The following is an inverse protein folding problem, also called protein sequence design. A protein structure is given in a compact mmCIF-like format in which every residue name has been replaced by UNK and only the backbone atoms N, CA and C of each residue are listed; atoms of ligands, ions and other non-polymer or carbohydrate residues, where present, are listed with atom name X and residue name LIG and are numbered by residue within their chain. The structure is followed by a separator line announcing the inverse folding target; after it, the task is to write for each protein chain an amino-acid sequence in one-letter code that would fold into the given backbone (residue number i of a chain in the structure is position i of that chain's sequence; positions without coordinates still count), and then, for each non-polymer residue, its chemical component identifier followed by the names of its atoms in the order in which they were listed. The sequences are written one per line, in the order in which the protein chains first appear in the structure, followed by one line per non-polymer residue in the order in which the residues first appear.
data_IF_683732560260
#
_entry.id   IF_683732560260
#
_cell.length_a   1.000
_cell.length_b   1.000
_cell.length_c   1.000
_cell.angle_alpha   90.00
_cell.angle_beta   90.00
_cell.angle_gamma   90.00
#
_symmetry.space_group_name_H-M   'P 1'
#
loop_
_entity.id
_entity.type
_entity.pdbx_description
1 polymer ?
#
# COMPACT_ATOMS: atom_id res chain seq x y z
N UNK A 1 25.00 -10.54 5.36
CA UNK A 1 25.90 -11.18 6.08
C UNK A 1 25.64 -10.27 7.44
N UNK A 2 25.40 -10.73 8.55
CA UNK A 2 24.71 -9.34 9.72
C UNK A 2 26.35 -10.71 11.13
N UNK A 3 26.68 -10.05 12.34
CA UNK A 3 27.44 -10.70 12.96
C UNK A 3 26.92 -11.08 13.58
N UNK A 4 27.23 -11.73 15.02
CA UNK A 4 26.63 -12.05 15.73
C UNK A 4 26.10 -11.57 17.37
N UNK A 5 26.89 -10.61 17.27
CA UNK A 5 26.79 -9.23 18.21
C UNK A 5 25.70 -8.25 17.84
N UNK A 6 25.70 -8.18 16.18
CA UNK A 6 24.96 -7.11 15.78
C UNK A 6 23.53 -7.79 15.89
N UNK A 7 23.51 -9.17 15.40
CA UNK A 7 21.93 -10.02 15.65
C UNK A 7 21.48 -10.05 16.71
N UNK A 8 21.99 -10.33 17.78
CA UNK A 8 21.71 -10.08 19.12
C UNK A 8 21.04 -9.17 19.16
N UNK A 9 21.83 -7.75 19.28
CA UNK A 9 21.42 -6.28 19.40
C UNK A 9 20.26 -6.20 18.58
N UNK A 10 19.86 -6.34 17.24
CA UNK A 10 18.51 -6.69 16.51
C UNK A 10 17.64 -7.40 17.14
N UNK A 11 17.78 -8.56 17.53
CA UNK A 11 16.62 -9.45 18.64
C UNK A 11 15.97 -8.70 19.95
N UNK A 12 17.31 -8.27 20.06
CA UNK A 12 16.85 -7.57 21.18
C UNK A 12 15.60 -5.94 21.16
N UNK A 13 15.92 -5.22 19.80
CA UNK A 13 15.61 -4.01 19.47
C UNK A 13 14.07 -4.27 18.57
N UNK A 14 13.06 -5.59 18.50
CA UNK A 14 12.10 -5.94 18.01
C UNK A 14 11.41 -4.41 18.02
N UNK A 15 11.19 -4.12 19.11
CA UNK A 15 10.14 -2.99 19.06
C UNK A 15 10.51 -1.26 18.62
N UNK A 16 11.87 -1.28 18.02
CA UNK A 16 12.20 0.16 17.72
C UNK A 16 12.83 -0.31 16.39
N UNK A 17 12.75 1.04 15.53
CA UNK A 17 13.33 1.10 14.50
C UNK A 17 14.80 1.55 14.47
N UNK A 18 15.58 0.67 15.05
CA UNK A 18 16.85 1.46 15.76
C UNK A 18 17.33 0.18 14.84
N UNK A 19 18.49 0.84 13.68
CA UNK A 19 19.05 -0.17 13.01
C UNK A 19 20.62 -0.38 13.22
N UNK A 20 20.80 -1.88 12.59
CA UNK A 20 22.55 -2.72 12.72
C UNK A 20 23.45 -2.26 11.99
N UNK A 21 24.69 -2.86 11.85
CA UNK A 21 25.70 -2.95 10.88
C UNK A 21 25.05 -4.14 10.47
N UNK A 22 25.44 -4.32 8.49
CA UNK A 22 25.15 -5.34 8.32
C UNK A 22 25.65 -5.74 6.26
N UNK A 23 26.02 -6.98 6.27
CA UNK A 23 26.43 -6.50 4.58
C UNK A 23 25.20 -7.49 3.70
N UNK A 24 25.04 -6.82 2.52
CA UNK A 24 24.09 -7.23 1.90
C UNK A 24 24.73 -7.85 1.07
N UNK A 25 24.70 -9.07 0.31
CA UNK A 25 25.10 -9.57 -0.68
C UNK A 25 24.09 -9.76 -2.38
N UNK A 26 24.24 -9.40 -3.44
CA UNK A 26 23.39 -9.45 -4.30
C UNK A 26 24.01 -9.73 -5.67
N UNK A 27 23.77 -10.78 -5.72
CA UNK A 27 24.42 -11.19 -7.74
C UNK A 27 26.35 -10.88 -7.27
N UNK A 28 26.62 -11.59 -6.23
CA UNK A 28 28.22 -11.17 -5.92
C UNK A 28 28.60 -9.95 -5.52
N UNK A 29 27.61 -9.23 -5.50
CA UNK A 29 28.42 -7.49 -4.65
C UNK A 29 27.86 -7.50 -4.08
N UNK A 30 28.61 -6.83 -2.86
CA UNK A 30 28.44 -6.52 -1.41
C UNK A 30 28.11 -5.40 -1.05
N UNK A 31 27.27 -5.01 -0.40
CA UNK A 31 27.12 -3.41 0.21
C UNK A 31 26.86 -3.41 1.49
N UNK A 32 27.28 -2.13 1.90
CA UNK A 32 27.14 -1.77 3.26
C UNK A 32 25.95 -1.71 3.62
N UNK A 33 25.22 -2.01 4.68
CA UNK A 33 24.31 -1.36 5.06
C UNK A 33 23.65 -1.34 6.40
N UNK A 34 22.42 -0.67 6.68
CA UNK A 34 21.58 -0.68 7.86
C UNK A 34 20.33 -1.81 7.37
N UNK A 35 19.96 -2.68 9.12
CA UNK A 35 19.28 -3.28 8.81
C UNK A 35 18.22 -3.36 9.86
N UNK A 36 17.07 -2.78 9.73
CA UNK A 36 16.43 -2.82 10.89
C UNK A 36 15.07 -3.81 10.34
N UNK A 37 14.02 -4.28 11.68
CA UNK A 37 12.85 -4.75 11.95
C UNK A 37 12.03 -3.68 11.07
N UNK A 38 10.98 -3.61 10.70
CA UNK A 38 10.06 -2.72 10.09
C UNK A 38 8.59 -3.41 10.53
N UNK A 39 7.32 -2.87 10.52
CA UNK A 39 6.37 -3.01 10.40
C UNK A 39 6.08 -2.58 12.08
N UNK A 40 5.03 -2.80 12.81
CA UNK A 40 4.04 -2.51 14.11
C UNK A 40 3.63 -4.06 14.68
N UNK A 41 2.32 -4.22 13.98
CA UNK A 41 1.91 -5.49 14.25
C UNK A 41 2.64 -6.58 13.87
N UNK A 42 3.26 -6.53 12.82
CA UNK A 42 4.20 -7.81 12.07
C UNK A 42 5.58 -8.08 12.60
N UNK A 43 5.82 -7.31 13.76
CA UNK A 43 6.82 -7.59 14.58
C UNK A 43 6.79 -8.99 15.62
N UNK A 44 5.60 -8.73 15.71
CA UNK A 44 5.24 -10.10 16.59
C UNK A 44 4.95 -11.24 16.26
N UNK A 45 5.33 -11.59 14.81
CA UNK A 45 5.86 -13.00 13.94
C UNK A 45 6.63 -13.77 13.76
N UNK A 46 6.94 -14.71 13.66
CA UNK A 46 8.42 -15.88 13.76
C UNK A 46 8.86 -15.04 12.36
N UNK A 47 8.44 -14.62 11.03
CA UNK A 47 8.66 -14.55 10.01
C UNK A 47 8.29 -12.77 9.66
N UNK A 48 9.41 -11.88 10.32
CA UNK A 48 9.52 -10.29 9.99
C UNK A 48 9.77 -9.72 9.21
N UNK A 49 9.41 -8.55 8.87
CA UNK A 49 9.79 -7.94 7.61
C UNK A 49 11.00 -7.02 7.88
N UNK A 50 11.80 -6.57 7.28
CA UNK A 50 12.99 -5.68 7.37
C UNK A 50 12.57 -4.70 6.49
N UNK A 51 13.17 -3.38 7.09
CA UNK A 51 14.28 -2.38 6.44
C UNK A 51 15.31 -2.46 6.37
N UNK A 52 16.10 -1.89 4.71
CA UNK A 52 17.28 -2.02 4.80
C UNK A 52 17.53 -0.37 4.19
N UNK A 53 18.44 0.16 4.72
CA UNK A 53 18.95 1.34 4.45
C UNK A 53 20.53 1.00 4.29
N UNK A 54 21.16 1.68 2.67
CA UNK A 54 22.14 1.64 1.80
C UNK A 54 22.89 2.89 2.71
N UNK A 55 24.21 2.67 2.52
CA UNK A 55 25.14 3.74 3.18
C UNK A 55 25.08 4.79 1.61
N UNK A 56 25.03 5.90 2.22
CA UNK A 56 24.91 7.68 1.41
C UNK A 56 25.13 7.40 0.05
N UNK A 57 26.81 6.51 -0.32
CA UNK A 57 27.50 6.52 -1.31
C UNK A 57 27.08 5.51 -2.02
N UNK A 58 26.21 4.38 -1.46
CA UNK A 58 25.59 3.24 -2.31
C UNK A 58 24.31 3.20 -2.48
N UNK A 59 23.81 2.52 -3.78
CA UNK A 59 22.80 2.48 -4.44
C UNK A 59 22.60 0.84 -4.77
N UNK A 60 21.18 0.23 -4.28
CA UNK A 60 20.49 -1.06 -5.09
C UNK A 60 19.47 -0.89 -5.71
N UNK A 61 19.96 -0.79 -7.20
CA UNK A 61 19.06 -0.67 -8.23
C UNK A 61 18.18 0.82 -8.29
N UNK A 62 19.40 2.07 -8.44
CA UNK A 62 18.81 3.03 -7.79
C UNK A 62 18.10 3.65 -6.83
N UNK A 63 18.02 2.56 -5.66
CA UNK A 63 17.68 3.65 -4.44
C UNK A 63 17.86 3.64 -3.14
N UNK A 64 18.32 4.22 -2.23
CA UNK A 64 18.30 4.28 -1.06
C UNK A 64 18.53 3.36 0.24
N UNK A 65 17.13 2.89 0.05
CA UNK A 65 16.38 1.99 0.64
C UNK A 65 15.35 1.13 0.46
N UNK A 66 15.16 0.17 0.78
CA UNK A 66 14.62 -1.64 0.01
C UNK A 66 13.69 -1.52 1.79
N UNK A 67 12.68 -2.17 1.33
CA UNK A 67 11.46 -3.07 1.84
C UNK A 67 11.26 -4.15 1.82
N UNK A 68 11.81 -5.14 3.09
CA UNK A 68 11.34 -6.95 2.88
C UNK A 68 9.91 -7.15 3.52
N UNK A 69 9.24 -7.30 2.89
CA UNK A 69 8.04 -7.53 3.33
C UNK A 69 7.80 -9.45 4.08
N UNK A 70 7.41 -9.41 5.01
CA UNK A 70 7.92 -10.55 5.38
C UNK A 70 6.12 -12.01 4.58
N UNK A 71 5.23 -10.79 4.63
CA UNK A 71 3.87 -11.43 3.81
C UNK A 71 3.09 -12.87 5.11
N UNK A 72 3.11 -12.56 6.29
CA UNK A 72 3.44 -13.72 6.65
C UNK A 72 1.98 -14.53 6.53
N UNK A 73 1.43 -13.34 6.89
CA UNK A 73 -0.78 -13.87 7.19
C UNK A 73 -0.78 -14.03 5.67
N UNK A 74 -0.47 -13.50 4.82
CA UNK A 74 -1.07 -13.92 3.27
C UNK A 74 -0.76 -15.23 3.04
N UNK A 75 -1.50 -16.05 3.16
CA UNK A 75 -0.90 -17.48 2.67
C UNK A 75 -0.58 -18.07 1.23
N UNK A 76 -1.11 -17.15 0.20
CA UNK A 76 -0.62 -16.74 -1.21
C UNK A 76 0.70 -16.41 -1.45
N UNK A 77 1.65 -15.31 -0.44
CA UNK A 77 2.39 -14.19 -0.66
C UNK A 77 2.20 -13.20 -1.71
N UNK A 78 1.51 -13.43 -2.55
CA UNK A 78 1.18 -12.52 -3.80
C UNK A 78 0.19 -11.30 -3.66
N UNK A 79 -0.78 -11.07 -2.43
CA UNK A 79 -1.89 -9.98 -2.45
C UNK A 79 -1.42 -8.72 -2.64
N UNK A 80 -0.83 -8.39 -1.86
CA UNK A 80 0.30 -7.04 -1.67
C UNK A 80 1.10 -6.68 -3.09
N UNK A 81 1.80 -7.89 -3.93
CA UNK A 81 2.20 -7.42 -5.37
C UNK A 81 0.90 -7.15 -6.48
N UNK A 82 0.01 -8.16 -5.98
CA UNK A 82 -1.07 -8.29 -7.09
C UNK A 82 -1.67 -7.13 -7.09
N UNK A 83 -1.91 -6.44 -5.38
CA UNK A 83 -2.80 -4.76 -5.67
C UNK A 83 -1.49 -3.59 -6.46
N UNK A 84 -0.44 -3.58 -5.88
CA UNK A 84 0.30 -2.62 -6.31
C UNK A 84 0.49 -2.76 -7.69
N UNK A 85 0.12 -3.87 -8.45
CA UNK A 85 0.87 -4.24 -10.07
C UNK A 85 -0.82 -3.75 -10.80
N UNK A 86 -2.38 -3.84 -9.85
CA UNK A 86 -3.67 -3.62 -10.30
C UNK A 86 -3.71 -2.13 -10.05
N UNK A 87 -2.96 -1.47 -9.25
CA UNK A 87 -3.38 0.12 -9.36
C UNK A 87 -2.28 0.50 -9.84
N UNK A 88 -1.46 0.00 -10.24
CA UNK A 88 -0.55 0.45 -11.96
C UNK A 88 -1.27 0.41 -13.29
N UNK A 89 -2.11 -0.81 -13.03
CA UNK A 89 -2.62 -0.75 -14.30
C UNK A 89 -3.76 -0.11 -14.57
N UNK A 90 -4.34 0.71 -13.72
CA UNK A 90 -5.47 1.45 -13.34
C UNK A 90 -5.05 2.95 -13.30
N UNK A 91 -3.52 3.14 -13.74
CA UNK A 91 -3.29 4.39 -14.20
C UNK A 91 -2.95 5.41 -12.46
N UNK A 92 -2.76 4.75 -11.26
CA UNK A 92 -2.56 5.17 -10.09
C UNK A 92 -0.93 4.85 -10.09
N UNK A 93 -0.30 6.27 -9.21
CA UNK A 93 1.24 5.64 -9.22
C UNK A 93 1.16 4.42 -8.02
N UNK A 94 2.10 3.50 -8.16
CA UNK A 94 2.13 2.54 -7.35
C UNK A 94 3.76 2.50 -7.50
N UNK A 95 4.27 1.87 -6.12
CA UNK A 95 5.68 1.37 -5.40
C UNK A 95 5.73 0.23 -6.73
N UNK A 96 7.03 -0.11 -7.26
CA UNK A 96 7.49 -1.73 -7.94
C UNK A 96 7.97 -2.43 -6.69
N UNK A 97 7.37 -3.68 -6.95
CA UNK A 97 7.76 -4.82 -6.30
C UNK A 97 7.90 -5.67 -6.98
N UNK A 98 8.74 -6.73 -6.24
CA UNK A 98 9.52 -8.08 -6.67
C UNK A 98 9.04 -9.15 -5.70
N UNK A 99 9.08 -10.54 -6.08
CA UNK A 99 9.50 -11.64 -5.09
C UNK A 99 10.43 -11.73 -5.27
N UNK A 100 11.54 -12.06 -3.73
CA UNK A 100 13.01 -12.57 -3.48
C UNK A 100 12.83 -13.33 -2.57
N UNK A 101 14.01 -14.36 -2.69
CA UNK A 101 14.25 -15.50 -1.56
C UNK A 101 15.45 -14.77 -0.85
N UNK A 102 15.39 -14.84 0.29
CA UNK A 102 15.51 -14.36 1.44
C UNK A 102 16.65 -15.05 2.05
N UNK A 103 17.97 -14.42 2.72
CA UNK A 103 19.23 -15.26 3.07
C UNK A 103 19.57 -14.77 4.07
N UNK A 104 19.55 -15.30 5.59
CA UNK A 104 20.18 -14.28 6.29
C UNK A 104 21.39 -15.49 7.37
N UNK A 105 23.23 -15.21 6.93
CA UNK A 105 24.15 -15.88 7.25
C UNK A 105 23.87 -17.32 6.65
N UNK A 106 23.75 -17.68 5.66
CA UNK A 106 23.19 -19.25 4.83
C UNK A 106 21.98 -19.85 5.68
N UNK A 107 21.50 -19.17 5.96
CA UNK A 107 19.81 -19.90 6.60
C UNK A 107 19.27 -19.12 6.09
N UNK A 108 18.11 -20.01 5.14
CA UNK A 108 17.04 -19.68 4.44
C UNK A 108 16.08 -18.84 4.89
N UNK A 109 15.72 -17.95 4.78
CA UNK A 109 14.07 -17.27 5.52
C UNK A 109 13.29 -17.10 4.96
N UNK A 110 13.28 -17.73 3.28
CA UNK A 110 12.04 -17.82 2.34
C UNK A 110 11.86 -16.53 1.62
N UNK A 111 10.47 -16.89 0.94
CA UNK A 111 10.28 -15.78 -0.05
C UNK A 111 9.57 -14.16 0.34
N UNK A 112 10.06 -13.40 0.63
CA UNK A 112 9.93 -12.00 1.19
C UNK A 112 9.61 -10.82 -0.13
N UNK A 113 8.32 -9.87 -0.45
CA UNK A 113 8.11 -9.25 -1.25
C UNK A 113 9.12 -7.90 -0.63
N UNK A 114 10.14 -7.91 -1.98
CA UNK A 114 10.71 -6.12 -2.14
C UNK A 114 9.90 -5.39 -2.59
N UNK A 115 9.88 -4.33 -2.15
CA UNK A 115 8.96 -3.29 -2.00
C UNK A 115 9.89 -1.70 -2.11
N UNK A 116 9.50 -1.01 -2.91
CA UNK A 116 10.20 0.25 -3.41
C UNK A 116 9.61 1.30 -2.01
N UNK A 117 10.85 2.02 -1.71
CA UNK A 117 10.45 3.13 -1.03
C UNK A 117 9.95 4.14 -1.99
N UNK A 118 8.45 4.84 -1.22
CA UNK A 118 8.33 5.73 -2.33
C UNK A 118 8.47 7.15 -1.34
N UNK A 119 9.96 7.63 -2.22
CA UNK A 119 10.71 8.61 -1.43
C UNK A 119 11.12 9.83 -3.11
N UNK A 120 11.75 10.78 -2.59
CA UNK A 120 12.58 11.29 -3.86
C UNK A 120 13.11 10.59 -4.86
N UNK A 121 13.48 9.29 -4.97
CA UNK A 121 13.77 8.36 -5.79
C UNK A 121 13.09 7.42 -6.24
N UNK A 122 11.68 7.83 -5.87
CA UNK A 122 10.58 6.70 -6.44
C UNK A 122 10.25 8.17 -7.52
N UNK A 123 10.52 9.03 -7.34
CA UNK A 123 9.63 10.56 -8.13
C UNK A 123 10.84 10.33 -8.98
N UNK A 124 12.23 10.51 -8.73
CA UNK A 124 13.47 10.53 -10.05
C UNK A 124 13.25 9.28 -11.02
N UNK A 125 13.45 8.58 -10.59
CA UNK A 125 12.53 7.09 -11.43
C UNK A 125 11.40 6.81 -12.43
N UNK A 126 10.60 7.68 -12.15
CA UNK A 126 9.62 8.55 -12.87
C UNK A 126 9.42 9.39 -13.40
N UNK A 127 10.47 10.39 -13.41
CA UNK A 127 10.47 11.68 -14.53
C UNK A 127 9.62 12.39 -13.88
N UNK A 128 9.26 12.31 -12.60
CA UNK A 128 8.63 13.05 -11.52
C UNK A 128 8.81 14.05 -11.12
N UNK A 129 8.28 15.49 -10.99
CA UNK A 129 9.17 16.75 -10.18
C UNK A 129 8.99 16.72 -8.73
N UNK A 130 9.87 16.69 -7.91
CA UNK A 130 9.85 16.56 -6.82
C UNK A 130 9.14 17.82 -5.79
N UNK A 131 8.48 16.77 -5.03
CA UNK A 131 7.52 17.12 -4.29
C UNK A 131 7.38 16.50 -2.53
N UNK A 132 6.65 16.95 -1.93
CA UNK A 132 6.17 16.46 -0.51
C UNK A 132 5.69 15.36 -0.61
N UNK A 133 6.06 14.18 0.10
CA UNK A 133 5.41 13.11 0.41
C UNK A 133 5.41 12.46 1.75
N UNK A 134 3.87 12.10 2.02
CA UNK A 134 3.43 12.27 3.54
C UNK A 134 2.80 10.21 3.76
N UNK A 135 3.32 9.68 4.07
CA UNK A 135 2.68 8.20 4.55
C UNK A 135 1.53 8.38 5.63
N UNK A 136 0.57 7.95 5.13
CA UNK A 136 -0.75 7.33 6.21
C UNK A 136 -0.04 6.23 7.11
N UNK A 137 -0.05 6.87 8.27
CA UNK A 137 0.76 5.71 9.33
C UNK A 137 -0.12 5.40 10.68
N UNK A 138 -1.03 5.78 10.49
CA UNK A 138 -2.44 5.56 11.64
C UNK A 138 -3.43 6.07 11.50
N UNK A 139 -4.74 5.60 11.64
CA UNK A 139 -6.15 5.65 11.58
C UNK A 139 -6.51 7.39 11.87
N UNK A 140 -5.39 8.29 12.12
CA UNK A 140 -5.81 9.49 12.14
C UNK A 140 -5.31 10.34 10.79
N UNK A 141 -4.80 9.68 9.65
CA UNK A 141 -5.02 10.12 8.49
C UNK A 141 -6.14 10.06 7.55
N UNK A 142 -7.29 10.71 8.49
CA UNK A 142 -8.79 10.44 7.74
C UNK A 142 -9.28 11.35 7.13
N UNK A 143 -8.25 12.56 6.69
CA UNK A 143 -8.88 13.65 6.35
C UNK A 143 -9.84 14.27 6.88
N UNK A 144 -10.22 14.19 8.69
CA UNK A 144 -11.00 14.85 8.93
C UNK A 144 -10.11 15.70 9.87
N UNK A 145 -10.93 16.97 10.83
CA UNK A 145 -10.23 17.61 11.61
C UNK A 145 -10.86 16.98 13.03
N UNK A 146 -11.38 16.13 13.27
CA UNK A 146 -11.72 14.87 14.57
C UNK A 146 -11.22 13.53 14.34
N UNK A 147 -10.70 13.47 15.58
CA UNK A 147 -10.55 12.21 15.49
C UNK A 147 -11.47 11.79 17.10
N UNK A 148 -12.08 10.54 16.87
CA UNK A 148 -12.76 9.59 17.54
C UNK A 148 -13.60 11.03 18.78
N UNK A 149 -14.73 11.83 17.67
CA UNK A 149 -15.21 12.62 17.73
C UNK A 149 -14.68 14.01 19.00
N UNK A 150 -13.30 13.87 18.93
CA UNK A 150 -12.78 15.06 19.75
C UNK A 150 -11.85 15.61 18.69
N UNK A 151 -11.80 17.06 18.59
CA UNK A 151 -10.95 17.99 17.79
C UNK A 151 -9.74 17.36 17.72
N UNK A 152 -8.48 16.69 16.39
CA UNK A 152 -7.01 16.47 16.22
C UNK A 152 -6.30 17.55 17.42
N UNK A 153 -5.22 17.76 18.08
CA UNK A 153 -4.22 18.67 17.83
C UNK A 153 -3.44 19.11 17.05
N UNK A 154 -3.41 18.27 15.78
CA UNK A 154 -2.71 18.86 15.03
C UNK A 154 -3.57 17.64 13.72
N UNK A 155 -3.63 18.84 12.69
CA UNK A 155 -4.40 18.34 11.62
C UNK A 155 -3.17 17.35 10.39
N UNK A 156 -2.26 17.07 10.82
CA UNK A 156 -1.10 16.22 10.17
C UNK A 156 -1.08 15.16 11.23
N UNK A 157 -1.42 14.94 12.18
CA UNK A 157 -1.75 13.84 12.83
C UNK A 157 -2.11 12.74 12.33
N UNK A 158 -1.48 11.64 12.36
CA UNK A 158 -1.46 10.68 11.40
C UNK A 158 -0.41 10.36 10.01
N UNK A 159 -0.49 11.38 9.88
CA UNK A 159 0.72 11.40 8.78
C UNK A 159 2.43 11.50 9.15
N UNK A 160 3.10 11.03 8.30
CA UNK A 160 4.87 11.00 7.82
C UNK A 160 4.78 11.70 6.93
N UNK A 161 5.47 13.09 6.76
CA UNK A 161 6.12 13.63 6.10
C UNK A 161 7.85 12.77 5.46
N UNK A 162 8.56 12.07 4.44
CA UNK A 162 8.91 11.56 4.24
C UNK A 162 10.19 12.40 2.68
N UNK A 163 9.40 13.34 2.18
CA UNK A 163 10.10 14.19 1.60
C UNK A 163 9.45 15.33 1.77
N UNK A 164 10.50 16.34 0.96
CA UNK A 164 9.92 18.10 1.21
C UNK A 164 10.56 18.32 2.75
N UNK A 165 10.00 19.64 3.06
CA UNK A 165 10.51 20.18 4.07
C UNK A 165 9.50 20.73 4.50
N UNK A 166 9.92 20.90 6.45
CA UNK A 166 8.53 21.50 7.33
C UNK A 166 7.32 22.69 6.76
N UNK A 167 8.16 23.31 5.79
CA UNK A 167 7.09 24.32 5.09
C UNK A 167 6.16 23.72 3.90
N UNK A 168 6.50 23.02 3.48
CA UNK A 168 5.37 21.66 3.19
C UNK A 168 4.43 21.46 3.97
N UNK A 169 4.18 21.13 4.74
CA UNK A 169 3.52 20.77 5.87
C UNK A 169 2.03 21.64 5.74
N UNK A 170 2.32 22.82 5.33
CA UNK A 170 1.25 23.78 5.00
C UNK A 170 0.15 23.62 3.60
N UNK A 171 0.63 22.84 2.90
CA UNK A 171 -0.44 22.20 1.62
C UNK A 171 -1.16 21.06 2.09
N UNK A 172 -0.37 20.27 3.23
CA UNK A 172 -1.59 19.32 3.52
C UNK A 172 -2.38 19.70 4.40
N UNK A 173 -1.96 20.62 5.55
CA UNK A 173 -2.94 21.27 6.29
C UNK A 173 -3.90 22.11 5.35
N UNK A 174 -3.56 22.74 4.63
CA UNK A 174 -4.73 23.49 3.72
C UNK A 174 -5.35 22.61 2.45
N UNK A 175 -5.24 21.59 2.75
CA UNK A 175 -6.04 20.44 1.80
C UNK A 175 -6.76 20.25 3.01
N UNK A 176 -6.27 19.46 3.97
CA UNK A 176 -7.58 18.99 5.28
C UNK A 176 -8.25 20.36 5.56
N UNK A 177 -7.92 21.33 5.31
CA UNK A 177 -8.73 22.70 5.84
C UNK A 177 -9.86 22.64 4.74
N UNK A 178 -9.34 22.96 3.49
CA UNK A 178 -10.18 23.02 2.30
C UNK A 178 -11.25 21.77 2.51
N UNK A 179 -11.08 20.87 2.81
CA UNK A 179 -11.98 19.43 2.87
C UNK A 179 -13.27 20.00 4.07
N UNK A 180 -12.59 19.83 5.06
CA UNK A 180 -13.53 20.22 5.91
C UNK A 180 -14.61 21.84 5.88
N UNK A 181 -13.79 23.11 5.88
CA UNK A 181 -14.73 24.00 6.24
C UNK A 181 -14.98 24.93 4.65
N UNK A 182 -14.60 24.40 3.89
CA UNK A 182 -15.63 25.02 2.21
C UNK A 182 -16.65 24.44 2.29
N UNK A 183 -17.55 25.54 1.82
CA UNK A 183 -19.07 25.14 1.81
C UNK A 183 -19.01 24.64 0.30
N UNK A 184 -20.65 23.93 0.60
CA UNK A 184 -20.87 22.98 -0.93
C UNK A 184 -20.85 23.43 -1.91
N UNK A 185 -21.32 25.20 -2.25
CA UNK A 185 -21.22 25.62 -3.57
C UNK A 185 -19.68 25.85 -4.15
N UNK A 186 -18.73 25.67 -3.39
CA UNK A 186 -17.39 26.18 -3.51
C UNK A 186 -16.95 25.32 -3.48
N UNK A 187 -16.96 24.18 -3.16
CA UNK A 187 -16.23 23.11 -2.73
C UNK A 187 -15.76 22.03 -3.91
N UNK A 188 -16.48 21.90 -5.03
CA UNK A 188 -15.84 21.06 -6.25
C UNK A 188 -14.67 21.66 -7.00
N UNK A 189 -14.67 23.23 -7.12
CA UNK A 189 -13.79 24.04 -7.22
C UNK A 189 -12.75 23.78 -6.92
N UNK A 190 -12.56 24.67 -5.52
CA UNK A 190 -11.51 24.81 -4.26
C UNK A 190 -10.85 23.50 -3.97
N UNK A 191 -11.29 21.86 -4.41
CA UNK A 191 -11.27 20.97 -3.90
C UNK A 191 -10.33 20.33 -5.30
N UNK A 192 -10.43 20.59 -6.50
CA UNK A 192 -9.67 20.36 -7.87
C UNK A 192 -9.16 21.11 -7.89
N UNK A 193 -8.20 22.09 -7.52
CA UNK A 193 -7.45 22.84 -6.86
C UNK A 193 -6.25 21.84 -6.19
N UNK A 194 -6.43 21.20 -5.53
CA UNK A 194 -5.42 20.61 -4.45
C UNK A 194 -5.57 19.20 -4.49
N UNK A 195 -6.48 18.05 -5.32
CA UNK A 195 -6.10 16.95 -5.33
C UNK A 195 -6.65 16.20 -6.67
N UNK A 196 -5.58 15.34 -7.46
CA UNK A 196 -6.15 15.15 -8.38
C UNK A 196 -7.29 14.03 -8.31
N UNK A 197 -8.70 14.06 -8.72
CA UNK A 197 -9.92 13.71 -8.78
C UNK A 197 -10.26 12.45 -9.81
N UNK A 198 -9.05 12.73 -10.65
CA UNK A 198 -9.56 11.25 -11.54
C UNK A 198 -8.69 10.16 -10.82
N UNK A 199 -7.72 10.69 -10.65
CA UNK A 199 -6.31 9.57 -9.77
C UNK A 199 -6.92 9.20 -8.52
N UNK A 200 -7.53 9.78 -7.90
CA UNK A 200 -7.97 9.27 -6.54
C UNK A 200 -9.14 8.66 -6.53
N UNK A 201 -10.11 8.65 -7.88
CA UNK A 201 -11.23 8.03 -7.86
C UNK A 201 -10.78 6.75 -8.59
N UNK A 202 -10.26 6.29 -9.32
CA UNK A 202 -9.22 5.47 -9.67
C UNK A 202 -8.46 4.66 -8.27
N UNK A 203 -7.89 5.34 -7.36
CA UNK A 203 -7.13 4.94 -6.33
C UNK A 203 -8.62 4.11 -5.27
N UNK A 204 -9.31 4.91 -5.32
CA UNK A 204 -10.71 4.57 -4.77
C UNK A 204 -11.51 3.45 -5.16
N UNK A 205 -11.81 3.30 -6.62
CA UNK A 205 -12.06 2.19 -7.20
C UNK A 205 -11.49 0.93 -6.78
N UNK A 206 -10.25 1.07 -7.17
CA UNK A 206 -9.14 0.03 -6.87
C UNK A 206 -8.86 -0.37 -5.43
N UNK A 207 -9.08 0.20 -4.29
CA UNK A 207 -9.27 -0.32 -2.85
C UNK A 207 -10.51 -0.43 -2.27
N UNK A 208 -11.61 -0.40 -3.49
CA UNK A 208 -13.26 -1.25 -3.04
C UNK A 208 -12.80 -2.45 -3.71
N UNK A 209 -12.59 -2.68 -5.02
CA UNK A 209 -12.48 -3.70 -6.07
C UNK A 209 -11.35 -4.62 -4.90
N UNK A 210 -10.13 -4.60 -4.44
CA UNK A 210 -9.40 -5.48 -3.93
C UNK A 210 -9.86 -5.47 -2.44
N UNK A 211 -10.48 -4.41 -1.58
CA UNK A 211 -11.15 -4.79 -0.85
C UNK A 211 -10.04 -4.54 0.53
N UNK A 212 -9.11 -3.68 0.74
CA UNK A 212 -8.62 -2.85 1.67
C UNK A 212 -8.69 -2.18 2.66
N UNK A 213 -9.65 -3.13 3.65
CA UNK A 213 -10.36 -2.24 5.00
C UNK A 213 -9.32 -1.24 5.74
N UNK A 214 -8.36 -1.64 5.45
CA UNK A 214 -7.25 -0.69 6.24
C UNK A 214 -6.44 0.88 5.54
N UNK A 215 -6.90 0.88 4.29
CA UNK A 215 -6.31 1.62 3.34
C UNK A 215 -7.08 2.83 2.97
N UNK A 216 -8.26 2.85 3.59
CA UNK A 216 -9.54 4.29 4.14
C UNK A 216 -8.48 5.21 4.99
N UNK A 217 -8.09 4.73 5.93
CA UNK A 217 -7.74 5.87 7.07
C UNK A 217 -6.09 5.71 7.09
N UNK A 218 -5.47 4.63 6.65
CA UNK A 218 -3.91 4.54 6.81
C UNK A 218 -3.62 3.46 5.58
N UNK A 219 -2.11 2.90 5.44
CA UNK A 219 -1.84 2.09 4.33
C UNK A 219 -1.63 2.98 2.83
N UNK A 220 -1.75 4.36 2.33
CA UNK A 220 -1.47 5.21 2.11
C UNK A 220 -0.29 5.92 1.78
N UNK A 221 -0.02 6.57 0.97
CA UNK A 221 0.74 8.08 0.69
C UNK A 221 0.53 8.91 -0.07
N UNK A 222 0.65 9.86 0.14
CA UNK A 222 0.15 11.34 -0.77
C UNK A 222 1.46 11.79 -0.91
N UNK A 223 1.68 12.34 -2.62
CA UNK A 223 2.84 12.94 -2.80
C UNK A 223 2.02 14.41 -3.80
N UNK A 224 2.59 15.62 -3.73
CA UNK A 224 1.87 16.84 -3.86
C UNK A 224 3.12 16.79 -5.01
N UNK A 225 2.45 16.59 -6.51
CA UNK A 225 3.15 17.56 -7.80
C UNK A 225 3.64 18.51 -7.79
N UNK A 226 4.79 19.16 -8.14
CA UNK A 226 5.18 20.26 -7.78
C UNK A 226 4.96 21.33 -9.17
N UNK A 227 4.72 20.44 -10.23
CA UNK A 227 3.96 20.97 -11.37
C UNK A 227 2.63 21.21 -12.03
N UNK A 228 1.67 20.83 -11.18
CA UNK A 228 0.25 20.51 -11.22
C UNK A 228 -0.32 20.95 -9.63
N UNK A 229 0.32 21.43 -8.49
CA UNK A 229 0.10 21.44 -7.72
C UNK A 229 -0.92 20.78 -6.71
N UNK A 230 -1.17 19.55 -7.66
CA UNK A 230 -2.48 18.58 -6.74
C UNK A 230 -1.86 17.37 -5.89
N UNK A 231 -2.02 17.04 -5.04
CA UNK A 231 -2.02 15.82 -4.20
C UNK A 231 -2.30 15.01 -5.24
N UNK A 232 -2.15 13.73 -5.31
CA UNK A 232 -2.22 12.24 -6.09
C UNK A 232 -1.63 11.18 -4.76
N UNK A 233 -2.68 10.38 -4.89
CA UNK A 233 -2.72 9.32 -3.69
C UNK A 233 -2.25 8.03 -3.92
N UNK A 234 -1.24 7.06 -3.86
CA UNK A 234 -0.78 5.83 -3.51
C UNK A 234 -1.20 5.09 -2.62
N UNK A 235 -0.96 3.84 -3.31
CA UNK A 235 -1.45 2.48 -2.69
C UNK A 235 -0.19 1.79 -2.05
N UNK A 236 -0.15 1.47 -0.39
CA UNK A 236 0.57 1.40 0.50
C UNK A 236 -0.02 0.09 1.28
N UNK A 237 1.11 -0.97 1.41
CA UNK A 237 0.52 -2.42 2.49
C UNK A 237 -0.55 -2.70 2.31
N UNK A 238 -0.74 -3.79 1.37
CA UNK A 238 -1.75 -4.41 0.73
C UNK A 238 -2.10 -5.58 0.35
N UNK A 239 -1.16 -6.09 1.89
CA UNK A 239 -1.02 -7.76 1.82
C UNK A 239 -2.61 -8.29 2.52
N UNK A 240 -3.53 -7.54 3.08
CA UNK A 240 -4.91 -8.28 3.75
C UNK A 240 -5.95 -7.69 2.53
N UNK A 241 -5.71 -8.01 1.68
CA UNK A 241 -6.90 -7.73 0.33
C UNK A 241 -7.17 -8.77 -0.46
N UNK A 242 -8.20 -8.61 -1.42
CA UNK A 242 -8.43 -10.26 -2.12
C UNK A 242 -9.24 -11.42 -1.46
N UNK A 243 -9.89 -10.86 -0.54
CA UNK A 243 -10.87 -11.86 0.21
C UNK A 243 -10.04 -12.56 1.42
N UNK A 244 -9.14 -12.31 2.02
CA UNK A 244 -7.90 -12.61 3.05
C UNK A 244 -8.11 -11.08 4.27
N UNK A 245 -8.09 -11.06 5.51
CA UNK A 245 -8.13 -10.20 6.60
C UNK A 245 -6.90 -10.08 6.80
N UNK A 246 -6.38 -9.27 7.46
CA UNK A 246 -4.84 -9.16 7.97
C UNK A 246 -4.37 -9.80 8.93
N UNK A 247 -4.83 -11.24 9.49
CA UNK A 247 -4.92 -12.31 10.31
C UNK A 247 -4.66 -13.39 9.44
N UNK A 248 -5.10 -12.90 8.51
CA UNK A 248 -4.88 -14.51 7.06
C UNK A 248 -6.20 -15.29 6.97
N UNK A 249 -7.42 -14.88 7.51
CA UNK A 249 -8.92 -15.58 7.59
C UNK A 249 -9.66 -14.85 6.15
N UNK A 250 -10.57 -16.01 6.25
CA UNK A 250 -11.46 -15.07 4.82
C UNK A 250 -12.11 -14.02 5.41
N UNK A 251 -12.24 -12.86 4.57
CA UNK A 251 -13.12 -11.77 4.48
C UNK A 251 -14.45 -11.86 3.47
N UNK A 252 -15.51 -11.48 3.84
CA UNK A 252 -16.73 -11.57 3.71
C UNK A 252 -16.18 -10.55 2.20
N UNK A 253 -16.86 -10.74 0.72
CA UNK A 253 -16.98 -10.06 -0.25
C UNK A 253 -17.79 -8.56 -0.41
N UNK A 254 -18.29 -8.34 0.61
CA UNK A 254 -19.53 -7.42 0.68
C UNK A 254 -19.49 -6.28 2.36
N UNK A 255 -17.55 -6.92 2.61
CA UNK A 255 -17.71 -5.96 3.85
C UNK A 255 -17.00 -4.61 3.61
N UNK A 256 -16.41 -3.84 2.45
CA UNK A 256 -16.60 -2.97 2.30
C UNK A 256 -17.45 -2.31 0.94
N UNK A 257 -18.33 -1.08 1.90
CA UNK A 257 -18.99 -0.47 0.88
C UNK A 257 -18.77 -0.03 -0.39
N UNK A 258 -19.38 0.14 -1.51
CA UNK A 258 -19.34 0.60 -2.63
C UNK A 258 -18.55 2.04 -2.67
N UNK A 259 -18.81 2.68 -1.61
CA UNK A 259 -18.44 4.27 -1.46
C UNK A 259 -16.93 4.85 -0.88
N UNK A 260 -16.52 3.14 -0.35
CA UNK A 260 -15.40 2.68 0.58
C UNK A 260 -15.72 2.56 2.23
N UNK A 261 -14.80 2.59 2.73
CA UNK A 261 -14.80 2.70 4.20
C UNK A 261 -15.65 4.14 4.75
N UNK A 262 -15.92 4.33 6.18
CA UNK A 262 -16.99 5.24 6.94
C UNK A 262 -15.40 5.77 7.58
N UNK A 263 -14.43 6.11 7.42
CA UNK A 263 -13.33 6.57 8.53
C UNK A 263 -12.56 7.39 7.26
N UNK A 264 -12.92 7.33 6.01
CA UNK A 264 -11.94 8.69 5.26
C UNK A 264 -13.47 9.47 4.84
N UNK A 265 -13.21 10.53 5.82
CA UNK A 265 -13.63 12.01 5.62
C UNK A 265 -13.80 12.35 3.69
N UNK A 266 -12.33 12.35 3.09
CA UNK A 266 -12.75 12.53 2.19
C UNK A 266 -13.36 11.76 0.85
N UNK A 267 -13.46 10.71 0.64
CA UNK A 267 -14.28 9.97 0.15
C UNK A 267 -16.12 10.63 0.68
N UNK A 268 -16.21 10.98 2.01
CA UNK A 268 -17.44 11.46 2.28
C UNK A 268 -17.97 12.47 1.21
N UNK A 269 -17.22 13.68 1.56
CA UNK A 269 -17.24 14.73 0.93
C UNK A 269 -17.47 15.06 -0.65
N UNK A 270 -16.31 14.18 -1.00
CA UNK A 270 -16.28 13.93 -2.78
C UNK A 270 -17.68 13.29 -3.34
N UNK A 271 -17.91 12.59 -2.56
CA UNK A 271 -19.31 11.58 -3.51
C UNK A 271 -20.89 12.43 -2.78
N UNK A 272 -20.60 13.71 -1.64
CA UNK A 272 -22.04 14.64 -1.89
C UNK A 272 -21.91 15.04 -3.03
N UNK A 273 -21.00 15.47 -4.08
CA UNK A 273 -21.25 15.75 -5.39
C UNK A 273 -21.39 15.45 -6.47
N UNK A 274 -22.75 15.56 -7.22
CA UNK A 274 -23.28 14.67 -8.44
C UNK A 274 -22.40 14.57 -8.95
N UNK A 275 -21.25 15.61 -9.35
CA UNK A 275 -21.00 15.31 -10.98
C UNK A 275 -19.97 14.43 -10.31
N UNK A 276 -19.21 14.38 -9.55
CA UNK A 276 -17.67 13.61 -8.35
C UNK A 276 -18.63 12.55 -8.10
N UNK A 277 -19.31 12.15 -7.95
CA UNK A 277 -20.01 10.58 -7.59
C UNK A 277 -20.61 10.03 -8.94
N UNK A 278 -20.68 10.95 -9.84
CA UNK A 278 -21.09 10.27 -11.86
C UNK A 278 -19.78 9.80 -11.64
N UNK A 279 -18.78 10.33 -11.82
CA UNK A 279 -17.57 10.33 -12.03
C UNK A 279 -16.59 8.98 -11.71
N UNK A 280 -17.12 8.99 -10.29
CA UNK A 280 -16.48 7.65 -9.49
C UNK A 280 -17.20 6.32 -10.00
N UNK A 281 -18.71 6.60 -10.55
CA UNK A 281 -19.15 5.70 -10.90
C UNK A 281 -18.91 4.95 -12.16
N UNK A 282 -19.14 5.93 -12.93
CA UNK A 282 -18.67 5.33 -14.58
C UNK A 282 -17.09 5.08 -14.55
N UNK A 283 -16.55 5.42 -13.75
CA UNK A 283 -14.65 4.82 -13.42
C UNK A 283 -14.67 3.41 -12.91
N UNK A 284 -15.63 3.28 -12.24
CA UNK A 284 -16.01 2.06 -11.30
C UNK A 284 -16.48 0.84 -12.26
N UNK A 285 -17.25 1.47 -12.82
CA UNK A 285 -18.04 0.72 -13.68
C UNK A 285 -17.30 0.15 -15.07
N UNK A 286 -16.17 0.95 -15.89
CA UNK A 286 -15.27 0.55 -16.34
C UNK A 286 -14.14 -0.54 -16.13
N UNK A 287 -13.83 -0.15 -14.71
CA UNK A 287 -12.97 -1.29 -13.87
C UNK A 287 -13.91 -2.37 -13.90
N UNK A 288 -14.95 -2.34 -13.27
CA UNK A 288 -15.67 -3.55 -13.19
C UNK A 288 -15.38 -4.19 -14.22
N UNK A 289 -15.75 -3.69 -15.46
CA UNK A 289 -15.93 -4.40 -17.12
C UNK A 289 -14.54 -5.25 -17.29
N UNK A 290 -13.86 -4.13 -17.27
CA UNK A 290 -12.33 -4.32 -17.74
C UNK A 290 -11.51 -4.94 -17.19
N UNK A 291 -10.87 -4.37 -16.09
CA UNK A 291 -9.81 -5.04 -15.27
C UNK A 291 -10.22 -6.11 -13.92
N UNK A 292 -11.02 -5.75 -13.62
CA UNK A 292 -11.27 -6.34 -12.27
C UNK A 292 -12.49 -7.58 -12.54
N UNK A 293 -12.09 -8.61 -13.66
CA UNK A 293 -12.41 -9.90 -13.74
C UNK A 293 -11.49 -10.69 -13.76
N UNK A 294 -11.70 -11.93 -13.65
CA UNK A 294 -11.40 -13.27 -13.82
C UNK A 294 -10.27 -13.21 -15.03
N UNK A 295 -11.14 -13.18 -15.75
CA UNK A 295 -10.25 -13.18 -17.43
C UNK A 295 -8.93 -12.16 -16.98
N UNK A 296 -9.21 -11.16 -16.71
CA UNK A 296 -8.24 -10.14 -16.39
C UNK A 296 -6.74 -10.58 -15.90
N UNK A 297 -7.44 -11.05 -14.50
CA UNK A 297 -6.61 -11.04 -13.00
C UNK A 297 -5.72 -12.49 -13.35
N UNK A 298 -6.00 -13.75 -14.26
CA UNK A 298 -5.68 -14.56 -14.31
C UNK A 298 -4.43 -14.36 -14.96
N UNK A 299 -4.20 -13.41 -15.79
CA UNK A 299 -3.11 -13.46 -16.51
C UNK A 299 -2.04 -13.07 -15.45
N UNK A 300 -2.24 -12.48 -14.64
CA UNK A 300 -1.10 -12.09 -13.23
C UNK A 300 -1.00 -13.05 -12.25
N UNK A 301 -2.43 -13.47 -11.56
CA UNK A 301 -2.45 -14.55 -10.64
C UNK A 301 -1.83 -15.52 -11.15
N UNK A 302 -1.87 -16.31 -11.90
CA UNK A 302 -1.10 -17.50 -12.19
C UNK A 302 0.42 -17.62 -12.14
N UNK A 303 0.89 -16.32 -13.15
CA UNK A 303 2.42 -16.50 -13.00
C UNK A 303 3.05 -16.45 -11.92
N UNK A 304 2.30 -15.02 -11.36
CA UNK A 304 2.95 -15.05 -9.94
C UNK A 304 2.85 -16.05 -8.78
N UNK A 305 2.07 -16.63 -8.73
CA UNK A 305 1.83 -18.19 -8.10
C UNK A 305 2.53 -19.11 -8.50
N UNK A 306 2.75 -19.40 -9.27
CA UNK A 306 3.77 -20.20 -10.36
C UNK A 306 5.28 -20.05 -9.93
N UNK A 307 5.33 -19.03 -10.01
CA UNK A 307 7.19 -18.10 -9.85
C UNK A 307 7.62 -18.53 -9.05
N UNK A 308 6.74 -18.10 -7.57
CA UNK A 308 7.07 -18.32 -6.19
C UNK A 308 7.16 -19.73 -5.83
N UNK A 309 6.09 -20.95 -6.74
CA UNK A 309 5.98 -22.08 -5.99
C UNK A 309 6.82 -22.85 -5.28
N UNK A 310 8.05 -23.07 -6.33
CA UNK A 310 9.12 -23.91 -5.94
C UNK A 310 10.06 -23.09 -4.55
N UNK A 311 9.86 -22.06 -4.96
CA UNK A 311 10.52 -21.52 -2.94
C UNK A 311 9.70 -21.30 -2.30
N UNK A 312 8.23 -21.72 -2.22
CA UNK A 312 7.65 -21.93 -1.21
C UNK A 312 8.05 -23.03 -0.36
N UNK A 313 8.35 -24.13 -1.53
CA UNK A 313 8.58 -25.35 -0.87
C UNK A 313 9.67 -25.46 0.02
N UNK A 314 10.61 -24.58 -0.17
CA UNK A 314 11.99 -24.33 0.66
C UNK A 314 11.73 -23.26 1.63
N UNK A 315 10.75 -22.22 1.93
CA UNK A 315 10.61 -21.62 2.78
C UNK A 315 9.79 -22.40 3.99
N UNK A 316 11.04 -22.00 5.45
CA UNK A 316 10.90 -23.07 6.58
C UNK A 316 9.59 -22.53 7.18
N UNK A 317 8.25 -21.34 6.48
CA UNK A 317 7.13 -20.96 7.49
C UNK A 317 5.90 -21.51 6.67
N UNK A 318 6.34 -21.53 5.15
CA UNK A 318 5.03 -21.55 4.29
C UNK A 318 5.14 -23.32 4.03
N UNK A 319 6.20 -24.15 3.72
CA UNK A 319 6.27 -25.46 3.33
C UNK A 319 5.64 -26.27 3.50
N UNK A 320 5.16 -26.37 5.05
CA UNK A 320 3.93 -27.35 5.21
C UNK A 320 2.53 -27.06 5.21
N UNK A 321 2.11 -25.98 4.57
CA UNK A 321 1.02 -25.08 3.93
C UNK A 321 0.56 -25.35 2.54
N UNK A 322 1.90 -26.25 1.70
CA UNK A 322 1.80 -26.37 0.04
C UNK A 322 0.47 -26.26 -0.01
N UNK A 323 -0.58 -27.20 0.04
CA UNK A 323 -1.28 -27.58 -0.29
C UNK A 323 -2.98 -25.97 -0.29
N UNK A 324 -2.62 -25.47 1.03
CA UNK A 324 -3.44 -23.91 1.32
C UNK A 324 -2.76 -22.94 0.34
N UNK A 325 -1.78 -22.83 -0.16
CA UNK A 325 -0.53 -22.04 -0.78
C UNK A 325 -1.26 -22.50 -2.67
N UNK A 326 -1.48 -23.90 -3.06
CA UNK A 326 -1.90 -23.86 -4.14
C UNK A 326 -3.43 -23.49 -4.33
N UNK A 327 -4.12 -23.63 -3.65
CA UNK A 327 -5.50 -23.12 -3.13
C UNK A 327 -5.97 -21.85 -3.40
N UNK A 328 -4.45 -20.45 -3.07
CA UNK A 328 -5.02 -19.41 -2.69
C UNK A 328 -5.34 -18.86 -4.34
N UNK A 329 -4.74 -19.29 -5.79
CA UNK A 329 -5.47 -18.44 -6.58
C UNK A 329 -6.64 -18.58 -7.14
N UNK A 330 -7.66 -20.01 -6.63
CA UNK A 330 -9.03 -20.47 -6.86
C UNK A 330 -9.59 -19.47 -5.78
N UNK A 331 -9.20 -19.21 -4.83
CA UNK A 331 -9.56 -18.19 -3.66
C UNK A 331 -9.94 -16.80 -4.23
N UNK A 332 -8.88 -16.44 -4.97
CA UNK A 332 -8.29 -14.91 -5.02
C UNK A 332 -9.74 -14.78 -6.80
N UNK A 333 -10.04 -15.84 -7.36
CA UNK A 333 -10.56 -15.69 -8.70
C UNK A 333 -12.23 -15.72 -7.93
N UNK A 334 -12.33 -16.90 -6.57
CA UNK A 334 -13.76 -16.46 -6.08
C UNK A 334 -14.31 -15.51 -6.04
N UNK A 335 -12.88 -14.69 -5.27
CA UNK A 335 -13.18 -13.58 -4.57
C UNK A 335 -13.88 -12.31 -5.44
N UNK A 336 -12.98 -11.79 -6.38
CA UNK A 336 -13.21 -11.51 -7.83
C UNK A 336 -14.94 -11.70 -8.39
N UNK A 337 -14.90 -12.77 -8.64
CA UNK A 337 -16.24 -12.88 -8.91
C UNK A 337 -17.50 -12.47 -8.42
N UNK A 338 -17.17 -12.96 -7.11
CA UNK A 338 -18.55 -12.49 -5.40
C UNK A 338 -18.36 -10.82 -5.79
N UNK A 339 -17.20 -10.48 -5.66
CA UNK A 339 -17.45 -8.83 -5.26
C UNK A 339 -17.25 -8.12 -6.73
N UNK A 340 -16.76 -8.52 -7.91
CA UNK A 340 -17.29 -7.62 -8.83
C UNK A 340 -18.92 -7.94 -8.91
N UNK A 341 -19.77 -9.13 -8.70
CA UNK A 341 -21.18 -8.91 -8.63
C UNK A 341 -21.93 -8.27 -8.02
N UNK A 342 -21.54 -8.11 -6.40
CA UNK A 342 -21.71 -7.46 -5.46
C UNK A 342 -21.89 -5.66 -5.76
N UNK A 343 -20.42 -5.72 -6.40
CA UNK A 343 -20.46 -3.79 -6.66
C UNK A 343 -21.10 -3.20 -7.85
N UNK A 344 -21.18 -4.43 -8.85
CA UNK A 344 -22.26 -4.32 -10.01
C UNK A 344 -23.68 -3.69 -9.29
N UNK A 345 -24.40 -4.69 -8.69
CA UNK A 345 -25.59 -4.86 -8.14
C UNK A 345 -25.40 -3.46 -7.24
N UNK A 346 -24.60 -2.56 -6.95
CA UNK A 346 -24.79 -1.70 -5.78
C UNK A 346 -24.52 -0.05 -6.55
N UNK A 347 -24.22 -0.73 -7.82
CA UNK A 347 -23.82 0.67 -8.53
C UNK A 347 -24.91 2.17 -8.26
N UNK A 348 -26.08 1.49 -8.45
CA UNK A 348 -27.54 2.24 -8.39
C UNK A 348 -27.10 3.03 -7.05
N UNK A 349 -26.16 2.64 -5.98
CA UNK A 349 -26.45 3.41 -4.62
C UNK A 349 -25.81 4.85 -5.54
N UNK A 350 -24.84 5.01 -6.26
CA UNK A 350 -24.19 6.05 -6.64
C UNK A 350 -24.89 7.28 -7.92
N UNK A 351 -26.68 6.49 -7.72
CA UNK A 351 -27.60 7.67 -8.63
C UNK A 351 -27.76 8.81 -7.65
#
# INVERSE_FOLDING_TARGET
MIDEKALNELRKKVSKDDPVSAKLMVDNITYNIKISYRGDYTRKFRKRSYMIDFDDTEKFLGVSRIHLNAEYKDPSLIRNKLSLDFFQDLGVLSPDSQHINFYRNDSIKGVYLHLESVDNLFLEKRDLPAGPIYYAINNDANFSLMRDEKPKKSLLSGYKRVCGDSSDDTFLHDLITTINTTIPSYFPDEISQKINIDQYFRWLAGAVCTMNNDGFTHNYALYRNSDTCLFEILPWDYDATWGRKVNGGIMNHTYVPIEGKSGNHLNYVLLQVPEFRKLYKETLEEILETMFTVDYMENKVLPLHQCIRPQILLDPYKKNKIDIFDNEPELIFQFIRERNDYLKNQLSNLD
#
